data_IF_315144566319
#
_entry.id   IF_315144566319
#
_cell.length_a   1.000
_cell.length_b   1.000
_cell.length_c   1.000
_cell.angle_alpha   90.00
_cell.angle_beta   90.00
_cell.angle_gamma   90.00
#
_symmetry.space_group_name_H-M   'P 1'
#
loop_
_entity.id
_entity.type
_entity.pdbx_description
1 polymer ?
#
# COMPACT_ATOMS: atom_id res chain seq x y z
N UNK A 1 16.56 9.70 58.42
CA UNK A 1 15.56 9.01 57.61
C UNK A 1 14.41 10.17 57.13
N UNK A 2 14.44 9.49 55.30
CA UNK A 2 14.03 10.73 54.79
C UNK A 2 14.08 9.64 53.42
N UNK A 3 13.30 8.80 52.74
CA UNK A 3 13.69 7.53 51.62
C UNK A 3 13.25 8.39 50.01
N UNK A 4 14.40 7.84 49.09
CA UNK A 4 14.63 7.95 47.87
C UNK A 4 13.30 7.42 47.51
N UNK A 5 12.33 8.04 46.57
CA UNK A 5 11.28 7.72 45.44
C UNK A 5 12.00 7.84 44.47
N UNK A 6 12.09 6.56 43.73
CA UNK A 6 12.35 6.16 42.77
C UNK A 6 11.01 5.97 42.17
N UNK A 7 11.10 6.56 41.09
CA UNK A 7 9.50 6.31 39.85
C UNK A 7 10.20 5.33 39.18
N UNK A 8 10.20 4.19 39.39
CA UNK A 8 10.65 3.20 38.51
C UNK A 8 8.85 2.75 37.66
N UNK A 9 8.82 3.57 36.65
CA UNK A 9 7.74 2.99 35.61
C UNK A 9 8.25 1.68 34.61
N UNK A 10 7.36 0.93 35.44
CA UNK A 10 7.62 -0.57 34.44
C UNK A 10 6.77 -0.37 33.46
N UNK A 11 7.01 -0.59 32.77
CA UNK A 11 6.20 -0.53 31.40
C UNK A 11 5.72 -2.29 31.25
N UNK A 12 4.17 -1.83 31.14
CA UNK A 12 3.99 -3.07 31.57
C UNK A 12 3.75 -3.67 30.22
N UNK A 13 4.45 -5.21 30.23
CA UNK A 13 4.95 -6.04 29.11
C UNK A 13 4.09 -6.73 28.91
N UNK A 14 2.86 -6.68 28.97
CA UNK A 14 1.84 -7.69 28.84
C UNK A 14 2.18 -8.57 27.45
N UNK A 15 2.32 -9.93 27.66
CA UNK A 15 3.03 -10.39 26.14
C UNK A 15 1.89 -10.55 25.01
N UNK A 16 2.28 -9.55 23.98
CA UNK A 16 1.34 -9.40 22.52
C UNK A 16 0.59 -10.65 22.14
N UNK A 17 -0.45 -10.60 22.16
CA UNK A 17 -1.08 -11.89 21.35
C UNK A 17 -0.22 -12.26 19.94
N UNK A 18 -0.08 -13.44 19.34
CA UNK A 18 0.21 -13.68 18.30
C UNK A 18 -1.07 -13.53 17.43
N UNK A 19 -0.51 -13.56 16.12
CA UNK A 19 -1.94 -13.12 14.71
C UNK A 19 -2.84 -14.40 14.73
N UNK A 20 -3.83 -14.42 14.91
CA UNK A 20 -4.98 -15.51 14.67
C UNK A 20 -4.10 -16.59 13.49
N UNK A 21 -4.70 -17.51 13.57
CA UNK A 21 -4.17 -18.74 12.54
C UNK A 21 -4.68 -18.44 11.36
N UNK A 22 -6.37 -17.68 11.59
CA UNK A 22 -7.05 -17.12 10.53
C UNK A 22 -6.20 -15.76 9.96
N UNK A 23 -5.60 -14.89 10.30
CA UNK A 23 -5.33 -14.17 9.67
C UNK A 23 -4.03 -14.47 8.90
N UNK A 24 -3.21 -14.92 9.58
CA UNK A 24 -1.99 -15.71 8.86
C UNK A 24 -2.19 -16.36 7.24
N UNK A 25 -3.32 -17.15 7.81
CA UNK A 25 -3.74 -17.79 6.25
C UNK A 25 -4.48 -16.87 5.65
N UNK A 26 -5.13 -15.47 5.84
CA UNK A 26 -5.81 -14.80 4.80
C UNK A 26 -4.39 -13.96 4.45
N UNK A 27 -3.49 -13.60 5.34
CA UNK A 27 -2.54 -13.05 4.36
C UNK A 27 -1.77 -13.70 3.34
N UNK A 28 -1.00 -15.17 3.92
CA UNK A 28 -0.75 -15.82 2.74
C UNK A 28 -1.85 -16.12 1.78
N UNK A 29 -2.91 -16.37 1.79
CA UNK A 29 -3.40 -16.29 0.48
C UNK A 29 -3.35 -15.45 -0.26
N UNK A 30 -3.60 -14.09 0.65
CA UNK A 30 -3.55 -13.47 -0.52
C UNK A 30 -2.07 -12.55 -1.23
N UNK A 31 -0.99 -12.85 -0.34
CA UNK A 31 0.34 -12.95 -1.26
C UNK A 31 0.53 -13.74 -2.06
N UNK A 32 -0.02 -14.70 -2.25
CA UNK A 32 0.16 -16.23 -3.14
C UNK A 32 -1.13 -16.07 -4.54
N UNK A 33 -2.44 -16.31 -4.14
CA UNK A 33 -3.20 -15.47 -5.02
C UNK A 33 -2.79 -14.79 -6.21
N UNK A 34 -2.31 -13.81 -6.24
CA UNK A 34 -1.58 -12.82 -7.57
C UNK A 34 -0.75 -13.51 -8.19
N UNK A 35 0.43 -14.39 -7.75
CA UNK A 35 1.04 -14.67 -8.39
C UNK A 35 0.71 -15.97 -9.30
N UNK A 36 -0.51 -17.06 -8.46
CA UNK A 36 -0.90 -18.05 -8.82
C UNK A 36 -2.37 -17.41 -10.57
N UNK A 37 -2.71 -16.23 -9.86
CA UNK A 37 -3.89 -15.81 -10.93
C UNK A 37 -3.04 -14.94 -12.46
N UNK A 38 -1.95 -14.86 -11.67
CA UNK A 38 -1.00 -14.49 -13.08
C UNK A 38 -0.31 -15.35 -14.17
N UNK A 39 -0.08 -16.67 -13.45
CA UNK A 39 0.54 -17.66 -14.35
C UNK A 39 -0.46 -18.34 -14.50
N UNK A 40 -1.42 -18.77 -13.84
CA UNK A 40 -2.83 -19.81 -14.67
C UNK A 40 -3.20 -18.49 -15.80
N UNK A 41 -3.48 -17.54 -15.79
CA UNK A 41 -3.83 -16.74 -17.01
C UNK A 41 -2.68 -16.84 -18.02
N UNK A 42 -1.27 -16.75 -17.66
CA UNK A 42 -0.89 -16.85 -18.62
C UNK A 42 -0.52 -18.23 -19.44
N UNK A 43 -0.77 -19.47 -18.83
CA UNK A 43 -1.18 -20.93 -18.59
C UNK A 43 0.17 -21.41 -19.60
N UNK A 44 1.34 -20.91 -18.52
CA UNK A 44 2.77 -21.53 -18.74
C UNK A 44 3.23 -20.79 -17.50
N UNK A 45 4.02 -21.25 -16.92
CA UNK A 45 5.31 -21.36 -16.03
C UNK A 45 6.72 -21.08 -16.51
N UNK A 46 7.00 -21.06 -17.70
CA UNK A 46 8.01 -21.31 -18.14
C UNK A 46 8.20 -19.06 -19.09
N UNK A 47 8.28 -18.70 -18.10
CA UNK A 47 7.80 -17.21 -18.18
C UNK A 47 8.88 -16.67 -17.37
N UNK A 48 10.12 -16.03 -17.31
CA UNK A 48 11.39 -15.67 -16.46
C UNK A 48 10.69 -14.43 -16.07
N UNK A 49 10.37 -13.31 -16.87
CA UNK A 49 10.23 -12.42 -16.27
C UNK A 49 8.72 -12.18 -15.29
N UNK A 50 8.13 -13.28 -15.33
CA UNK A 50 6.91 -13.06 -14.43
C UNK A 50 7.28 -13.78 -12.99
N UNK A 51 8.79 -14.97 -13.68
CA UNK A 51 8.86 -15.41 -11.99
C UNK A 51 9.79 -14.35 -11.75
N UNK A 52 10.49 -13.44 -12.41
CA UNK A 52 11.13 -12.08 -11.87
C UNK A 52 11.01 -11.20 -11.09
N UNK A 53 9.53 -10.79 -11.69
CA UNK A 53 8.51 -10.05 -11.08
C UNK A 53 7.93 -10.69 -9.86
N UNK A 54 7.53 -11.94 -9.45
CA UNK A 54 7.12 -12.06 -8.33
C UNK A 54 7.87 -12.35 -7.22
N UNK A 55 9.59 -13.01 -7.42
CA UNK A 55 10.03 -12.67 -6.46
C UNK A 55 10.66 -11.33 -5.76
N UNK A 56 10.96 -10.31 -6.93
CA UNK A 56 11.19 -9.16 -6.57
C UNK A 56 9.98 -8.42 -5.77
N UNK A 57 8.61 -8.65 -6.09
CA UNK A 57 7.37 -7.84 -5.42
C UNK A 57 7.55 -8.93 -3.93
N UNK A 58 7.67 -10.32 -4.22
CA UNK A 58 7.66 -10.85 -2.93
C UNK A 58 8.46 -10.80 -1.48
N UNK A 59 9.88 -9.84 -2.35
CA UNK A 59 11.27 -10.07 -1.88
C UNK A 59 11.04 -8.68 -1.20
N UNK A 60 10.11 -7.22 -1.93
CA UNK A 60 9.83 -6.13 -1.39
C UNK A 60 9.00 -5.83 -0.06
N UNK A 61 7.84 -6.93 -0.57
CA UNK A 61 6.63 -6.81 0.10
C UNK A 61 6.98 -7.38 1.26
N UNK A 62 7.40 -8.17 1.55
CA UNK A 62 7.99 -8.86 3.10
C UNK A 62 9.39 -8.09 3.35
N UNK A 63 10.06 -7.19 3.20
CA UNK A 63 11.53 -6.54 3.48
C UNK A 63 10.04 -5.26 3.99
N UNK A 64 9.65 -4.67 3.16
CA UNK A 64 8.61 -3.58 3.62
C UNK A 64 7.61 -4.09 4.80
N UNK A 65 7.01 -4.96 4.74
CA UNK A 65 6.49 -5.30 6.45
C UNK A 65 7.44 -5.69 7.39
N UNK A 66 8.55 -6.38 7.35
CA UNK A 66 9.76 -6.41 8.26
C UNK A 66 10.08 -4.99 8.85
N UNK A 67 10.26 -4.17 7.97
CA UNK A 67 10.87 -2.82 8.11
C UNK A 67 9.67 -1.83 9.48
N UNK A 68 8.37 -2.17 8.73
CA UNK A 68 7.38 -1.61 9.27
C UNK A 68 7.43 -2.51 10.56
N UNK A 69 7.14 -3.32 11.01
CA UNK A 69 7.31 -4.34 12.50
C UNK A 69 8.31 -4.12 13.08
N UNK A 70 9.26 -3.75 12.58
CA UNK A 70 10.51 -3.70 13.60
C UNK A 70 10.56 -2.25 14.22
N UNK A 71 9.45 -1.26 13.39
CA UNK A 71 9.90 -0.27 13.89
C UNK A 71 7.89 0.31 14.71
N UNK A 72 6.99 -0.22 14.05
CA UNK A 72 5.68 -0.02 14.94
C UNK A 72 4.85 -1.42 15.04
N UNK A 73 4.98 -2.00 15.15
CA UNK A 73 4.38 -3.30 15.56
C UNK A 73 2.82 -3.16 15.66
N UNK A 74 2.63 -2.51 15.86
CA UNK A 74 0.82 -1.86 16.57
C UNK A 74 0.12 -1.45 14.69
N UNK A 75 0.97 -1.25 13.87
CA UNK A 75 0.62 -1.11 12.76
C UNK A 75 -0.25 -1.82 11.72
N UNK A 76 0.60 -3.28 11.93
CA UNK A 76 0.05 -3.87 11.31
C UNK A 76 -1.06 -4.89 11.98
N UNK A 77 -0.66 -4.83 13.16
CA UNK A 77 -2.71 -4.72 13.91
C UNK A 77 -3.42 -4.18 13.35
N UNK A 78 -3.41 -2.77 13.21
CA UNK A 78 -4.31 -2.07 13.03
C UNK A 78 -5.10 -2.11 11.61
N UNK A 79 -3.88 -2.51 10.81
CA UNK A 79 -4.10 -2.84 9.46
C UNK A 79 -4.69 -4.14 9.05
N UNK A 80 -4.36 -5.23 10.63
CA UNK A 80 -5.40 -6.13 10.15
C UNK A 80 -6.80 -6.46 10.16
N UNK A 81 -6.85 -5.61 11.12
CA UNK A 81 -8.12 -5.08 11.25
C UNK A 81 -9.49 -4.48 10.42
N UNK A 82 -9.04 -4.83 8.92
CA UNK A 82 -9.79 -3.99 8.01
C UNK A 82 -11.00 -4.35 8.10
N UNK A 83 -12.10 -5.72 8.62
CA UNK A 83 -13.17 -5.69 9.16
C UNK A 83 -13.90 -5.27 9.73
N UNK A 84 -12.85 -4.73 10.62
CA UNK A 84 -13.58 -4.00 12.31
C UNK A 84 -13.53 -3.12 12.07
N UNK A 85 -13.16 -2.50 11.36
CA UNK A 85 -12.87 -0.69 11.20
C UNK A 85 -13.57 -0.21 11.37
N UNK A 86 -14.25 0.20 12.67
CA UNK A 86 -15.74 1.24 12.95
C UNK A 86 -15.37 2.58 12.51
N UNK A 87 -16.60 3.41 11.67
CA UNK A 87 -16.48 4.82 11.43
C UNK A 87 -15.83 4.88 10.05
N UNK A 88 -15.68 3.61 8.93
CA UNK A 88 -15.07 3.76 7.74
C UNK A 88 -15.91 4.11 6.80
N UNK A 89 -16.39 5.00 6.17
CA UNK A 89 -17.05 5.16 5.44
C UNK A 89 -17.39 4.18 3.98
N UNK A 90 -18.56 4.09 3.83
CA UNK A 90 -18.99 2.65 2.69
C UNK A 90 -18.55 2.79 1.26
N UNK A 91 -18.23 3.81 0.65
CA UNK A 91 -17.46 4.27 -0.12
C UNK A 91 -15.97 3.48 -0.17
N UNK A 92 -15.03 4.18 0.85
CA UNK A 92 -13.42 4.00 1.33
C UNK A 92 -13.55 2.23 1.33
N UNK A 93 -14.47 2.03 1.88
CA UNK A 93 -14.24 0.23 1.98
C UNK A 93 -14.64 -0.31 0.48
N UNK A 94 -15.25 0.18 -0.51
CA UNK A 94 -15.34 -0.46 -2.18
C UNK A 94 -14.38 0.15 -3.08
N UNK A 95 -13.53 1.05 -2.56
CA UNK A 95 -12.72 1.69 -3.31
C UNK A 95 -10.77 0.93 -2.25
N UNK A 96 -11.26 0.34 -1.77
CA UNK A 96 -9.68 -0.02 -1.13
C UNK A 96 -9.84 -1.27 -1.22
N UNK A 97 -11.21 -2.44 -1.42
CA UNK A 97 -11.16 -3.20 -1.61
C UNK A 97 -11.07 -4.02 -3.06
N UNK A 98 -11.21 -2.10 -4.06
CA UNK A 98 -11.29 -2.77 -5.21
C UNK A 98 -9.33 -1.94 -5.63
N UNK A 99 -8.89 -0.94 -5.35
CA UNK A 99 -7.59 -0.76 -4.98
C UNK A 99 -6.57 -1.53 -4.62
N UNK A 100 -6.68 -2.70 -3.69
CA UNK A 100 -5.93 -2.52 -2.88
C UNK A 100 -5.76 -4.35 -3.35
N UNK A 101 -7.29 -4.79 -3.70
CA UNK A 101 -6.87 -6.11 -4.38
C UNK A 101 -7.44 -6.78 -5.60
N UNK A 102 -8.61 -6.29 -5.69
CA UNK A 102 -9.10 -6.16 -7.20
C UNK A 102 -8.47 -6.13 -8.67
N UNK A 103 -7.96 -4.39 -8.13
CA UNK A 103 -7.09 -4.20 -9.42
C UNK A 103 -6.08 -4.43 -9.46
N UNK A 104 -5.36 -4.64 -8.97
CA UNK A 104 -4.06 -5.60 -8.91
C UNK A 104 -4.26 -6.87 -9.68
N UNK A 105 -5.07 -7.64 -9.64
CA UNK A 105 -5.38 -9.00 -9.58
C UNK A 105 -5.90 -9.00 -10.61
N UNK A 106 -6.76 -7.97 -11.60
CA UNK A 106 -7.03 -7.78 -13.03
C UNK A 106 -6.40 -7.44 -14.14
N UNK A 107 -5.07 -6.90 -13.50
CA UNK A 107 -3.68 -6.44 -14.08
C UNK A 107 -2.89 -7.52 -13.97
N UNK A 108 -2.73 -8.09 -13.19
CA UNK A 108 -1.95 -9.50 -12.98
C UNK A 108 -2.72 -10.50 -14.52
N UNK A 109 -3.94 -10.61 -14.28
CA UNK A 109 -4.67 -11.72 -15.04
C UNK A 109 -4.48 -11.05 -16.35
N UNK A 110 -4.89 -10.15 -17.11
CA UNK A 110 -4.72 -9.15 -18.02
C UNK A 110 -2.64 -9.35 -18.54
N UNK A 111 -2.01 -9.23 -17.73
CA UNK A 111 -0.78 -9.45 -18.14
C UNK A 111 -0.34 -10.72 -18.48
N UNK A 112 -0.79 -11.75 -17.46
CA UNK A 112 -0.63 -12.74 -18.20
C UNK A 112 -1.76 -13.13 -19.07
N UNK A 113 -2.44 -12.64 -19.53
CA UNK A 113 -3.53 -13.09 -20.88
C UNK A 113 -2.61 -12.94 -21.60
N UNK A 114 -1.90 -11.20 -21.88
CA UNK A 114 -0.87 -10.70 -22.95
C UNK A 114 -0.03 -11.94 -22.81
N UNK A 115 0.79 -12.40 -22.35
CA UNK A 115 1.74 -13.58 -22.77
C UNK A 115 1.32 -14.46 -23.16
N UNK A 116 0.10 -15.27 -22.59
CA UNK A 116 -0.75 -16.31 -23.47
C UNK A 116 -0.78 -16.31 -24.57
N UNK A 117 -1.48 -14.96 -25.06
CA UNK A 117 -1.48 -15.03 -26.68
C UNK A 117 -0.79 -14.32 -27.74
N UNK A 118 0.32 -13.86 -26.93
CA UNK A 118 1.75 -13.30 -27.76
C UNK A 118 1.62 -12.27 -28.25
N UNK A 119 0.78 -11.75 -27.40
CA UNK A 119 0.90 -9.97 -28.34
C UNK A 119 2.05 -9.52 -28.03
N UNK A 120 2.22 -8.62 -29.29
CA UNK A 120 3.54 -7.91 -29.44
C UNK A 120 3.94 -7.51 -28.57
N UNK A 121 5.41 -7.65 -27.96
CA UNK A 121 6.28 -7.39 -27.13
C UNK A 121 7.06 -6.06 -27.82
N UNK A 122 6.78 -5.32 -27.06
CA UNK A 122 7.23 -3.34 -27.76
C UNK A 122 7.72 -2.49 -26.27
N UNK A 123 7.48 -2.70 -25.24
CA UNK A 123 8.34 -2.17 -24.13
C UNK A 123 9.96 -2.65 -24.19
N UNK A 124 11.08 -1.76 -24.45
CA UNK A 124 12.01 -1.79 -24.81
C UNK A 124 12.73 -2.56 -23.26
N UNK A 125 13.88 -2.90 -22.89
CA UNK A 125 14.66 -3.46 -21.81
C UNK A 125 14.64 -2.58 -20.98
N UNK A 126 15.38 -1.25 -21.47
CA UNK A 126 15.49 -0.02 -20.29
C UNK A 126 14.39 0.37 -19.28
N UNK A 127 12.82 0.75 -20.47
CA UNK A 127 11.81 0.85 -19.54
C UNK A 127 11.31 -0.01 -18.74
N UNK A 128 11.52 -1.61 -18.98
CA UNK A 128 11.12 -2.35 -18.03
C UNK A 128 12.40 -2.59 -17.29
N UNK A 129 13.36 -2.38 -17.15
CA UNK A 129 14.07 -2.03 -16.38
C UNK A 129 13.84 -1.07 -14.77
N UNK A 130 13.75 0.13 -15.37
CA UNK A 130 13.25 1.48 -15.16
C UNK A 130 11.99 1.12 -14.39
N UNK A 131 11.11 0.39 -14.97
CA UNK A 131 9.64 -0.09 -14.22
C UNK A 131 10.14 -1.03 -12.97
N UNK A 132 10.75 -1.86 -12.96
CA UNK A 132 11.25 -3.00 -12.13
C UNK A 132 12.32 -2.05 -10.77
N UNK A 133 12.85 -0.48 -11.16
CA UNK A 133 13.49 0.28 -10.31
C UNK A 133 11.98 0.98 -9.42
N UNK A 134 11.40 1.53 -10.38
CA UNK A 134 10.08 2.23 -9.85
C UNK A 134 9.56 1.35 -9.38
N UNK A 135 9.17 -0.08 -9.60
CA UNK A 135 8.43 -0.95 -8.22
C UNK A 135 9.14 -1.25 -7.56
N UNK A 136 10.47 -1.04 -7.10
CA UNK A 136 11.25 -1.19 -5.82
C UNK A 136 10.78 0.04 -5.09
N UNK A 137 10.51 1.86 -5.90
CA UNK A 137 10.28 2.68 -4.82
C UNK A 137 8.96 2.90 -4.29
N UNK A 138 8.20 2.31 -4.99
CA UNK A 138 6.61 2.12 -4.32
C UNK A 138 6.62 1.45 -3.00
N UNK A 139 7.50 0.42 -3.08
CA UNK A 139 7.22 -0.25 -1.29
C UNK A 139 7.71 -0.07 -0.29
N UNK A 140 9.16 0.92 -1.03
CA UNK A 140 10.28 1.87 0.13
C UNK A 140 9.27 3.30 0.20
N UNK A 141 8.34 3.96 -0.37
CA UNK A 141 7.41 5.19 -0.53
C UNK A 141 6.25 4.25 0.80
N UNK A 142 5.68 3.24 0.56
CA UNK A 142 4.79 2.88 1.37
C UNK A 142 5.14 2.15 2.66
N UNK A 143 6.43 1.57 3.11
CA UNK A 143 6.65 1.14 4.03
C UNK A 143 7.14 2.94 4.88
N UNK A 144 7.93 4.02 4.51
CA UNK A 144 8.13 5.01 5.22
C UNK A 144 6.89 6.13 5.33
N UNK A 145 5.56 5.77 4.64
CA UNK A 145 4.28 6.17 4.61
C UNK A 145 3.94 5.69 6.08
N UNK A 146 3.99 4.03 6.13
CA UNK A 146 3.21 3.73 7.25
C UNK A 146 4.48 3.98 8.31
N UNK A 147 5.58 3.71 8.37
CA UNK A 147 6.47 3.86 9.52
C UNK A 147 6.17 5.75 10.33
N UNK A 148 6.26 6.68 9.48
CA UNK A 148 5.71 7.74 9.66
C UNK A 148 4.15 8.20 10.23
N UNK A 149 3.94 7.32 10.01
CA UNK A 149 2.51 7.47 10.50
C UNK A 149 1.85 6.46 11.43
N UNK A 150 1.71 6.96 12.86
CA UNK A 150 1.19 5.67 13.59
C UNK A 150 -0.38 5.78 13.30
N UNK A 151 -1.07 6.45 12.94
CA UNK A 151 -2.67 6.26 12.23
C UNK A 151 -2.96 5.49 10.86
N UNK A 152 -1.40 5.19 10.46
CA UNK A 152 -1.93 4.39 9.41
C UNK A 152 -2.80 3.12 8.74
N UNK A 153 -4.00 3.42 8.12
CA UNK A 153 -5.25 2.54 8.25
C UNK A 153 -5.14 1.87 6.51
N UNK A 154 -6.07 0.88 6.78
CA UNK A 154 -6.07 0.17 5.82
C UNK A 154 -7.53 0.46 4.61
N UNK A 155 -8.28 1.55 5.72
CA UNK A 155 -9.50 2.50 5.51
C UNK A 155 -9.43 3.70 6.22
N UNK A 156 -10.15 4.79 5.28
CA UNK A 156 -10.33 5.74 6.52
C UNK A 156 -11.19 5.39 7.58
N UNK A 157 -10.07 5.97 8.45
CA UNK A 157 -11.12 6.37 9.38
C UNK A 157 -10.51 7.62 10.74
N UNK A 158 -11.42 7.99 11.35
CA UNK A 158 -10.90 8.83 12.75
C UNK A 158 -10.55 7.80 13.90
N UNK A 159 -9.84 8.06 14.11
CA UNK A 159 -8.69 7.29 15.94
C UNK A 159 -9.15 7.99 16.74
N UNK A 160 -10.06 8.50 16.89
CA UNK A 160 -10.53 9.02 18.55
C UNK A 160 -9.93 8.60 19.82
N UNK A 161 -9.61 7.11 19.66
CA UNK A 161 -9.72 6.20 20.76
C UNK A 161 -8.20 5.90 21.25
N UNK A 162 -7.35 6.31 19.92
CA UNK A 162 -6.09 6.88 19.51
C UNK A 162 -5.69 7.89 19.58
N UNK A 163 -6.08 9.18 20.13
CA UNK A 163 -5.64 10.42 20.00
C UNK A 163 -4.98 10.88 18.45
N UNK A 164 -6.21 10.49 17.78
CA UNK A 164 -5.77 10.77 16.14
C UNK A 164 -5.04 12.16 15.97
N UNK A 165 -4.09 12.76 15.94
CA UNK A 165 -3.35 13.78 15.16
C UNK A 165 -2.82 13.44 13.52
N UNK A 166 -2.58 14.93 12.87
CA UNK A 166 -2.17 15.10 11.67
C UNK A 166 -0.38 15.18 11.90
N UNK A 167 -0.30 14.02 11.13
CA UNK A 167 1.17 13.19 10.80
C UNK A 167 1.78 14.39 9.61
N UNK A 168 2.81 15.42 9.50
CA UNK A 168 3.15 16.11 8.77
C UNK A 168 4.94 15.83 8.60
N UNK A 169 5.32 15.01 8.79
CA UNK A 169 6.65 14.26 9.16
C UNK A 169 6.76 13.52 8.10
N UNK A 170 8.33 13.31 7.82
CA UNK A 170 8.58 11.82 6.73
C UNK A 170 8.15 12.45 5.56
N UNK A 171 7.62 11.15 4.66
CA UNK A 171 6.83 11.54 3.14
C UNK A 171 5.49 12.85 3.38
N UNK A 172 5.45 12.66 4.17
CA UNK A 172 4.07 14.16 4.52
C UNK A 172 4.52 15.34 4.64
N UNK A 173 6.03 15.65 4.52
CA UNK A 173 6.44 17.06 4.22
C UNK A 173 5.92 17.30 3.03
N UNK A 174 5.97 16.60 2.17
CA UNK A 174 5.96 16.86 0.13
C UNK A 174 4.97 16.48 -0.03
N UNK A 175 4.26 15.17 0.14
CA UNK A 175 2.85 15.08 -0.51
C UNK A 175 1.99 14.75 0.66
N UNK A 176 0.57 14.87 0.37
CA UNK A 176 -0.12 14.76 1.90
C UNK A 176 -0.80 12.67 1.53
N UNK A 177 -0.68 12.14 0.57
CA UNK A 177 -0.66 11.11 0.07
C UNK A 177 0.02 10.14 -0.51
N UNK A 178 1.50 9.89 0.69
CA UNK A 178 2.50 9.27 0.06
C UNK A 178 2.22 7.66 -0.43
N UNK A 179 1.53 7.11 0.06
CA UNK A 179 1.52 5.36 0.23
C UNK A 179 0.85 5.70 -1.20
N UNK A 180 -0.50 6.54 -1.38
CA UNK A 180 -1.18 6.21 -2.89
C UNK A 180 -0.06 6.49 -4.18
N UNK A 181 0.59 7.85 -4.00
CA UNK A 181 1.90 7.76 -4.65
C UNK A 181 2.63 6.24 -5.18
N UNK A 182 2.81 6.15 -4.08
CA UNK A 182 3.54 4.85 -4.55
C UNK A 182 2.28 3.28 -5.00
N UNK A 183 1.18 3.84 -4.64
CA UNK A 183 0.03 2.68 -5.50
C UNK A 183 -0.10 3.08 -6.88
N UNK A 184 0.31 4.52 -7.36
CA UNK A 184 0.17 4.63 -8.47
C UNK A 184 0.94 4.24 -9.24
N UNK A 185 2.39 4.09 -8.55
CA UNK A 185 3.60 3.63 -9.43
C UNK A 185 3.54 2.22 -9.72
N UNK A 186 3.34 1.86 -8.45
CA UNK A 186 3.31 -0.14 -8.62
C UNK A 186 2.52 -0.47 -9.65
N UNK A 187 0.88 -0.22 -9.94
CA UNK A 187 0.27 -0.60 -10.80
C UNK A 187 0.11 -0.21 -11.81
N UNK A 188 0.92 1.30 -12.16
CA UNK A 188 0.78 1.38 -13.86
C UNK A 188 2.99 0.68 -14.13
N UNK A 189 3.75 0.12 -13.14
CA UNK A 189 4.51 -0.16 -13.75
C UNK A 189 5.06 -1.87 -13.68
N UNK A 190 4.33 -2.11 -12.94
CA UNK A 190 4.00 -3.80 -13.47
C UNK A 190 3.51 -4.02 -15.27
N UNK A 191 2.54 -3.40 -15.84
CA UNK A 191 2.46 -3.96 -17.19
C UNK A 191 3.56 -3.51 -18.08
N UNK A 192 4.46 -2.35 -17.81
CA UNK A 192 5.69 -2.06 -18.19
C UNK A 192 6.81 -3.14 -17.99
N UNK A 193 6.56 -3.16 -17.10
CA UNK A 193 8.08 -4.36 -16.56
C UNK A 193 7.83 -5.41 -17.23
N UNK A 194 6.45 -6.34 -17.52
CA UNK A 194 5.82 -7.73 -17.71
C UNK A 194 5.45 -7.37 -19.39
N UNK A 195 6.16 -6.54 -20.33
CA UNK A 195 6.43 -5.50 -21.77
C UNK A 195 4.55 -6.45 -21.48
N UNK A 196 3.56 -6.37 -20.67
CA UNK A 196 2.22 -6.66 -21.12
C UNK A 196 1.08 -5.33 -21.42
N UNK A 197 1.24 -3.90 -22.44
CA UNK A 197 0.14 -2.96 -22.89
C UNK A 197 -1.04 -3.40 -22.85
N UNK A 198 -1.76 -4.58 -23.09
CA UNK A 198 -3.21 -4.25 -22.46
C UNK A 198 -3.18 -4.29 -21.47
N UNK A 199 -2.44 -4.86 -20.52
CA UNK A 199 -2.52 -4.58 -18.43
C UNK A 199 -2.61 -3.07 -18.13
N UNK A 200 -2.04 -1.70 -18.92
CA UNK A 200 -2.30 -0.79 -19.00
C UNK A 200 -3.47 0.00 -18.90
N UNK A 201 -4.48 -0.52 -19.35
CA UNK A 201 -5.94 -0.09 -19.14
C UNK A 201 -6.79 -0.58 -17.94
N UNK A 202 -6.86 -1.88 -17.47
CA UNK A 202 -6.68 -1.86 -16.04
C UNK A 202 -6.30 -1.27 -15.00
N UNK A 203 -4.74 -0.86 -14.83
CA UNK A 203 -3.86 -0.39 -14.71
C UNK A 203 -3.80 0.95 -14.50
N UNK A 204 -4.72 1.86 -15.36
CA UNK A 204 -5.03 3.22 -15.53
C UNK A 204 -6.24 3.04 -14.73
N UNK A 205 -7.43 2.49 -14.84
CA UNK A 205 -8.28 2.51 -14.40
C UNK A 205 -7.92 2.18 -12.98
N UNK A 206 -7.23 1.72 -11.84
CA UNK A 206 -6.55 1.19 -11.13
C UNK A 206 -6.39 2.53 -10.28
N UNK A 207 -5.44 3.53 -11.03
CA UNK A 207 -4.30 4.36 -10.83
C UNK A 207 -5.33 5.50 -11.02
N UNK A 208 -6.39 5.53 -11.68
CA UNK A 208 -7.31 6.57 -11.10
C UNK A 208 -8.68 6.39 -10.00
N UNK A 209 -8.72 5.19 -10.08
CA UNK A 209 -9.65 4.74 -8.81
C UNK A 209 -8.73 5.33 -7.46
N UNK A 210 -7.19 4.88 -7.28
CA UNK A 210 -6.58 5.65 -6.55
C UNK A 210 -6.32 6.97 -6.32
N UNK A 211 -6.19 7.60 -7.11
CA UNK A 211 -6.80 9.58 -7.19
C UNK A 211 -7.71 9.76 -7.01
N UNK A 212 -8.73 8.93 -7.29
CA UNK A 212 -10.43 9.17 -6.87
C UNK A 212 -10.97 9.11 -5.12
N UNK A 213 -10.11 8.07 -4.74
CA UNK A 213 -10.00 7.50 -3.37
C UNK A 213 -8.91 8.81 -2.72
N UNK A 214 -7.93 9.21 -3.35
CA UNK A 214 -6.89 9.92 -2.16
C UNK A 214 -8.21 11.74 -2.21
N UNK A 215 -8.35 11.80 -3.37
CA UNK A 215 -9.20 13.07 -3.35
C UNK A 215 -10.64 13.12 -2.43
N UNK A 216 -11.20 11.61 -1.99
CA UNK A 216 -12.08 11.84 -1.27
C UNK A 216 -11.63 11.50 0.38
N UNK A 217 -10.55 10.77 0.65
CA UNK A 217 -9.96 10.82 1.66
C UNK A 217 -9.75 11.98 2.29
N UNK A 218 -8.54 13.11 1.54
CA UNK A 218 -8.40 14.01 1.62
C UNK A 218 -9.55 14.87 2.04
N UNK A 219 -10.59 15.01 1.43
CA UNK A 219 -11.73 16.07 1.66
C UNK A 219 -11.87 15.45 3.11
N UNK A 220 -12.52 14.14 3.63
CA UNK A 220 -13.16 13.94 4.20
C UNK A 220 -11.93 14.34 5.53
N UNK A 221 -10.53 14.27 5.22
CA UNK A 221 -10.08 14.59 6.43
C UNK A 221 -10.10 16.05 7.12
N UNK A 222 -9.87 16.77 5.90
CA UNK A 222 -10.03 18.25 5.47
C UNK A 222 -11.55 18.37 6.55
N UNK A 223 -12.35 17.88 6.75
CA UNK A 223 -13.44 18.16 6.98
C UNK A 223 -13.89 17.85 8.42
N UNK A 224 -13.60 16.79 9.03
CA UNK A 224 -13.48 15.96 10.30
C UNK A 224 -12.10 15.83 11.24
N UNK A 225 -10.91 16.03 10.49
CA UNK A 225 -9.69 15.80 11.22
C UNK A 225 -9.01 17.14 11.96
N UNK A 226 -9.16 17.70 13.17
CA UNK A 226 -8.91 19.03 13.31
C UNK A 226 -6.96 18.89 13.21
N UNK A 227 -7.03 20.11 12.51
CA UNK A 227 -5.68 20.50 12.62
C UNK A 227 -5.27 20.04 10.74
N UNK A 228 -6.13 19.39 10.07
CA UNK A 228 -5.51 19.17 8.81
C UNK A 228 -6.05 20.03 7.76
N UNK A 229 -6.65 20.76 8.15
CA UNK A 229 -6.59 22.22 7.25
C UNK A 229 -5.77 22.77 6.92
N UNK A 230 -4.62 23.40 7.90
CA UNK A 230 -3.53 23.87 8.02
C UNK A 230 -2.47 23.34 7.55
N UNK A 231 -2.57 22.08 7.83
CA UNK A 231 -1.32 20.94 7.43
C UNK A 231 -1.46 21.02 6.07
N UNK A 232 -3.29 20.73 5.23
CA UNK A 232 -3.06 21.26 3.96
C UNK A 232 -2.86 22.57 2.76
N UNK A 233 -2.70 23.41 3.55
CA UNK A 233 -2.53 24.87 3.27
C UNK A 233 -0.58 24.41 3.07
N UNK A 234 0.04 23.57 4.33
CA UNK A 234 1.12 24.18 4.22
C UNK A 234 1.78 22.76 3.15
N UNK A 235 1.34 21.32 3.47
CA UNK A 235 1.45 20.62 1.98
C UNK A 235 0.64 20.62 1.17
N UNK A 236 0.74 21.57 0.15
CA UNK A 236 -0.11 21.65 -1.35
C UNK A 236 0.02 20.69 -2.05
N UNK A 237 0.58 19.76 -2.13
CA UNK A 237 0.39 18.78 -2.80
C UNK A 237 -0.31 17.31 -2.36
N UNK A 238 -0.94 16.72 -3.11
CA UNK A 238 -1.67 15.44 -2.61
C UNK A 238 -0.80 14.39 -3.08
N UNK A 239 -0.84 14.02 -4.65
CA UNK A 239 0.45 13.16 -5.08
C UNK A 239 1.14 13.38 -5.43
N UNK A 240 1.28 14.59 -6.47
CA UNK A 240 2.71 14.78 -7.33
C UNK A 240 2.86 16.24 -6.93
N UNK A 241 3.63 16.40 -6.75
CA UNK A 241 4.56 17.89 -6.52
C UNK A 241 4.45 18.97 -7.84
N UNK A 242 3.86 19.72 -7.68
CA UNK A 242 3.77 20.84 -9.01
C UNK A 242 2.20 20.82 -9.95
N UNK A 243 1.94 19.66 -9.69
CA UNK A 243 0.50 19.22 -10.45
C UNK A 243 -0.54 19.23 -9.26
N UNK A 244 -0.80 18.68 -8.49
CA UNK A 244 -1.87 18.02 -7.41
C UNK A 244 -1.72 17.27 -6.05
#
# INVERSE_FOLDING_TARGET
MGGVVQHESRADASPRPLASRRAMLGALLYLFLGPLLLFAAAGTVRWPMGWFYVALTLLLAIGSRVVVWRRNPDLLRERGRYASAEGAPGWDRVLSLGVGMVGPIIVGIVAGLHHRFGWPAVVPLGVQVLAAVLLAVNYGLGAWAMVSNPFFSAVVRLQGDRGHAVVAQGPYRWVRHPAYLGACIGILMLPLMLDALWALVPATLTAVAVVVRTALEDRFLRRNLPGYADYAQRTRYRLLPGLW
#
